data_IF_023518691291
#
_entry.id   IF_023518691291
#
_cell.length_a   1.000
_cell.length_b   1.000
_cell.length_c   1.000
_cell.angle_alpha   90.00
_cell.angle_beta   90.00
_cell.angle_gamma   90.00
#
_symmetry.space_group_name_H-M   'P 1'
#
loop_
_entity.id
_entity.type
_entity.pdbx_description
1 polymer ?
#
# COMPACT_ATOMS: atom_id res chain seq x y z
N UNK A 1 -10.82 8.25 7.35
CA UNK A 1 -10.12 6.87 7.22
C UNK A 1 -10.35 5.51 6.36
N UNK A 2 -9.91 5.29 6.21
CA UNK A 2 -10.05 4.32 5.09
C UNK A 2 -8.98 3.12 4.95
N UNK A 3 -8.56 1.79 4.81
CA UNK A 3 -7.97 0.88 4.80
C UNK A 3 -7.25 0.68 3.07
N UNK A 4 -6.45 1.08 3.03
CA UNK A 4 -5.97 1.54 1.40
C UNK A 4 -4.57 -0.26 1.29
N UNK A 5 -5.11 -0.78 0.19
CA UNK A 5 -3.94 -1.70 -0.35
C UNK A 5 -3.03 -1.53 -1.24
N UNK A 6 -2.13 -1.09 -1.31
CA UNK A 6 -1.17 -0.71 -2.38
C UNK A 6 -0.67 -1.62 -2.60
N UNK A 7 -0.79 -2.07 -4.48
CA UNK A 7 0.08 -3.36 -4.50
C UNK A 7 1.05 -2.85 -6.03
N UNK A 8 2.24 -2.52 -5.81
CA UNK A 8 3.38 -2.01 -6.83
C UNK A 8 4.86 -3.02 -6.84
N UNK A 9 5.50 -3.31 -7.16
CA UNK A 9 6.62 -4.24 -7.74
C UNK A 9 7.50 -3.50 -7.49
N UNK A 10 7.70 -2.09 -7.65
CA UNK A 10 8.89 -0.99 -7.19
C UNK A 10 8.85 -0.34 -6.08
N UNK A 11 9.63 -0.45 -5.00
CA UNK A 11 9.94 0.13 -3.64
C UNK A 11 9.10 1.54 -3.52
N UNK A 12 10.29 2.43 -4.59
CA UNK A 12 10.15 3.78 -4.17
C UNK A 12 8.57 4.49 -4.24
N UNK A 13 7.85 3.51 -5.13
CA UNK A 13 6.32 3.92 -5.16
C UNK A 13 5.19 3.56 -3.66
N UNK A 14 5.77 2.17 -3.60
CA UNK A 14 5.02 1.95 -2.40
C UNK A 14 5.42 2.63 -1.24
N UNK A 15 6.74 3.21 -0.89
CA UNK A 15 6.42 3.85 -0.31
C UNK A 15 6.67 5.65 -0.08
N UNK A 16 6.30 5.81 -1.23
CA UNK A 16 5.64 7.37 -1.70
C UNK A 16 4.38 7.60 -1.47
N UNK A 17 4.16 6.54 -1.71
CA UNK A 17 2.51 6.42 -1.76
C UNK A 17 1.97 6.27 -0.08
N UNK A 18 2.92 5.39 0.20
CA UNK A 18 2.54 5.42 1.68
C UNK A 18 2.68 6.31 2.46
N UNK A 19 3.74 7.43 2.39
CA UNK A 19 3.46 8.96 2.84
C UNK A 19 2.54 9.37 2.87
N UNK A 20 2.29 9.59 1.34
CA UNK A 20 1.44 10.64 1.18
C UNK A 20 -0.34 9.77 1.33
N UNK A 21 -0.56 8.96 1.51
CA UNK A 21 -1.85 8.44 2.02
C UNK A 21 -1.70 8.37 3.65
N UNK A 22 -0.62 8.17 4.17
CA UNK A 22 -0.62 8.21 5.64
C UNK A 22 -1.03 9.27 6.20
N UNK A 23 -0.37 10.47 5.43
CA UNK A 23 -0.15 12.00 5.99
C UNK A 23 -1.62 12.41 5.86
N UNK A 24 -2.12 11.93 5.19
CA UNK A 24 -3.82 12.33 5.10
C UNK A 24 -4.78 11.15 5.98
N UNK A 25 -3.96 10.32 6.69
CA UNK A 25 -5.14 9.51 7.69
C UNK A 25 -5.01 8.37 7.56
N UNK A 26 -5.04 8.06 6.15
CA UNK A 26 -5.57 6.63 5.83
C UNK A 26 -4.55 5.26 6.34
N UNK A 27 -5.21 4.17 6.99
CA UNK A 27 -4.23 2.75 7.16
C UNK A 27 -3.83 2.12 5.83
N UNK A 28 -2.89 2.28 5.74
CA UNK A 28 -1.80 1.97 4.23
C UNK A 28 -1.01 0.36 4.50
N UNK A 29 -1.61 -0.31 3.50
CA UNK A 29 -0.78 -2.12 3.48
C UNK A 29 -0.38 -2.06 2.26
N UNK A 30 1.29 -2.84 2.38
CA UNK A 30 1.84 -2.59 0.77
C UNK A 30 1.67 -3.79 0.56
N UNK A 31 1.52 -4.28 -0.49
CA UNK A 31 1.91 -5.14 -1.33
C UNK A 31 2.97 -5.03 -2.69
N UNK A 32 3.95 -5.97 -2.74
CA UNK A 32 5.23 -6.32 -3.95
C UNK A 32 4.45 -7.14 -5.12
N UNK A 33 3.39 -7.94 -4.78
CA UNK A 33 2.99 -8.66 -6.27
C UNK A 33 1.32 -8.96 -5.76
N UNK A 34 0.50 -9.10 -6.52
CA UNK A 34 -0.73 -9.75 -6.57
C UNK A 34 -1.39 -10.66 -5.92
N UNK A 35 -0.26 -12.13 -6.51
CA UNK A 35 0.12 -13.13 -5.23
C UNK A 35 -0.31 -12.51 -3.50
N UNK A 36 0.86 -11.43 -3.18
CA UNK A 36 1.17 -10.99 -1.65
C UNK A 36 -0.53 -10.80 -1.49
N UNK A 37 -0.80 -9.36 -2.09
CA UNK A 37 -2.36 -8.21 -2.04
C UNK A 37 -3.43 -9.77 -2.25
N UNK A 38 -3.38 -10.59 -2.78
CA UNK A 38 -4.36 -11.89 -1.80
C UNK A 38 -4.11 -12.25 -0.75
N UNK A 39 -3.22 -12.52 -0.52
CA UNK A 39 -3.13 -13.33 0.81
C UNK A 39 -3.47 -11.98 2.18
N UNK A 40 -3.87 -11.03 1.96
CA UNK A 40 -4.35 -10.52 2.42
C UNK A 40 -5.72 -9.59 2.40
N UNK A 41 -6.62 -10.39 1.77
CA UNK A 41 -7.92 -10.69 1.59
C UNK A 41 -8.45 -11.23 2.34
#
# INVERSE_FOLDING_TARGET
>A
MADILVVDDEIGIRELLSEILGDEGHTVMLAESAQQASQRR
#
